data_IF_716785920670
#
_entry.id   IF_716785920670
#
_cell.length_a   1.000
_cell.length_b   1.000
_cell.length_c   1.000
_cell.angle_alpha   90.00
_cell.angle_beta   90.00
_cell.angle_gamma   90.00
#
_symmetry.space_group_name_H-M   'P 1'
#
loop_
_entity.id
_entity.type
_entity.pdbx_description
1 polymer ?
#
# COMPACT_ATOMS: atom_id res chain seq x y z
N UNK A 1 -10.54 21.38 12.44
CA UNK A 1 -9.27 21.42 11.54
C UNK A 1 -8.18 20.10 11.51
N UNK A 2 -7.90 19.50 12.19
CA UNK A 2 -6.70 18.89 12.18
C UNK A 2 -7.54 17.33 11.19
N UNK A 3 -8.26 17.03 11.23
CA UNK A 3 -9.01 15.89 10.58
C UNK A 3 -8.74 16.11 9.28
N UNK A 4 -9.21 17.38 8.33
CA UNK A 4 -9.00 17.62 7.28
C UNK A 4 -7.56 17.62 6.66
N UNK A 5 -6.33 17.64 7.28
CA UNK A 5 -4.74 17.17 6.81
C UNK A 5 -4.26 15.54 6.99
N UNK A 6 -5.48 14.96 7.88
CA UNK A 6 -4.61 13.42 8.51
C UNK A 6 -4.39 12.51 7.20
N UNK A 7 -5.45 12.36 6.31
CA UNK A 7 -5.02 11.70 5.40
C UNK A 7 -3.84 11.95 4.44
N UNK A 8 -3.61 13.23 4.32
CA UNK A 8 -2.35 14.09 3.26
C UNK A 8 -1.06 13.39 4.64
N UNK A 9 -1.08 13.70 5.81
CA UNK A 9 -0.11 13.61 6.64
C UNK A 9 -0.02 11.74 6.62
N UNK A 10 -1.04 11.14 6.71
CA UNK A 10 -0.67 9.29 6.66
C UNK A 10 -0.36 8.70 5.06
N UNK A 11 -0.60 9.71 3.72
CA UNK A 11 0.45 9.71 2.67
C UNK A 11 1.61 9.38 2.63
N UNK A 12 1.59 11.02 3.36
CA UNK A 12 3.12 11.39 3.45
C UNK A 12 4.06 10.17 4.07
N UNK A 13 3.72 9.66 5.63
CA UNK A 13 4.05 8.98 6.11
C UNK A 13 4.08 7.28 5.13
N UNK A 14 3.28 6.74 4.53
CA UNK A 14 3.00 5.64 3.57
C UNK A 14 3.96 6.01 3.01
N UNK A 15 4.33 7.27 2.35
CA UNK A 15 5.58 7.47 1.21
C UNK A 15 6.88 6.87 1.54
N UNK A 16 7.47 7.46 3.06
CA UNK A 16 8.01 7.16 3.62
C UNK A 16 8.12 5.62 3.40
N UNK A 17 7.71 5.07 4.47
CA UNK A 17 7.73 3.42 4.61
C UNK A 17 7.59 2.74 3.50
N UNK A 18 7.28 3.35 2.10
CA UNK A 18 7.77 2.54 0.50
C UNK A 18 8.68 2.90 0.55
N UNK A 19 9.70 3.79 0.93
CA UNK A 19 11.36 4.26 0.08
C UNK A 19 11.88 3.36 1.05
N UNK A 20 11.98 3.51 2.55
CA UNK A 20 12.51 2.78 3.49
C UNK A 20 12.31 0.90 3.07
N UNK A 21 11.03 0.13 2.79
CA UNK A 21 11.18 -0.73 2.22
C UNK A 21 11.78 -1.19 1.31
N UNK A 22 12.12 -0.71 0.46
CA UNK A 22 12.67 -0.96 -1.06
C UNK A 22 13.88 -0.63 -0.16
N UNK A 23 14.12 0.69 0.11
CA UNK A 23 15.90 0.35 0.33
C UNK A 23 16.46 -1.06 1.84
N UNK A 24 15.32 -1.48 2.23
CA UNK A 24 16.00 -2.46 2.39
C UNK A 24 15.85 -3.96 2.05
N UNK A 25 15.74 -4.15 0.87
CA UNK A 25 15.28 -5.53 -0.24
C UNK A 25 14.31 -5.99 0.05
N UNK A 26 13.30 -4.75 0.35
CA UNK A 26 11.70 -5.42 0.88
C UNK A 26 10.40 -4.79 -0.56
N UNK A 27 9.62 -5.61 -0.91
CA UNK A 27 8.15 -4.89 -1.49
C UNK A 27 7.17 -4.49 -0.77
N UNK A 28 6.68 -3.43 -1.52
CA UNK A 28 5.84 -2.88 -0.17
C UNK A 28 4.69 -2.58 -1.24
N UNK A 29 3.54 -2.76 -0.78
CA UNK A 29 2.61 -2.54 -2.15
C UNK A 29 0.88 -1.79 -1.57
N UNK A 30 0.55 -0.44 -1.56
CA UNK A 30 -0.17 -0.12 -0.69
C UNK A 30 -1.43 -0.63 -1.65
N UNK A 31 -2.81 -0.69 -0.82
CA UNK A 31 -4.06 -1.31 -1.12
C UNK A 31 -5.17 -0.68 -0.68
N UNK A 32 -5.95 0.14 -1.62
CA UNK A 32 -7.19 0.58 -1.36
C UNK A 32 -8.60 -0.11 -1.33
N UNK A 33 -8.55 -1.48 -1.58
CA UNK A 33 -9.87 -2.63 -1.87
C UNK A 33 -9.57 -3.21 -1.10
N UNK A 34 -10.23 -2.83 0.18
CA UNK A 34 -10.44 -3.28 1.26
C UNK A 34 -11.80 -3.07 2.29
N UNK A 35 -11.69 -4.19 2.78
CA UNK A 35 -13.16 -4.04 3.52
C UNK A 35 -12.80 -3.13 5.02
N UNK A 36 -13.29 -1.98 4.98
CA UNK A 36 -12.70 -0.66 6.14
C UNK A 36 -13.36 -1.67 7.75
N UNK A 37 -14.81 -1.84 7.85
CA UNK A 37 -15.26 -1.99 8.99
C UNK A 37 -14.70 -3.32 9.38
N UNK A 38 -14.45 -4.03 8.56
CA UNK A 38 -13.16 -5.68 9.04
C UNK A 38 -12.04 -5.41 9.31
N UNK A 39 -11.31 -4.56 8.39
CA UNK A 39 -10.48 -3.75 9.19
C UNK A 39 -9.92 -2.94 10.53
N UNK A 40 -11.44 -2.49 11.14
CA UNK A 40 -11.30 -1.86 12.01
C UNK A 40 -11.58 -2.72 13.15
N UNK A 41 -12.55 -4.28 12.72
CA UNK A 41 -12.28 -5.27 13.93
C UNK A 41 -11.32 -6.18 14.18
N UNK A 42 -10.74 -6.01 13.22
CA UNK A 42 -9.34 -7.24 12.86
C UNK A 42 -8.03 -6.66 13.67
N UNK A 43 -8.10 -5.52 13.66
CA UNK A 43 -6.92 -4.83 14.50
C UNK A 43 -7.24 -4.13 15.66
N UNK A 44 -8.47 -3.83 16.29
CA UNK A 44 -9.30 -3.21 16.89
C UNK A 44 -8.80 -2.00 17.74
N UNK A 45 -9.32 -1.33 15.96
CA UNK A 45 -9.20 0.28 15.83
C UNK A 45 -9.54 0.68 16.85
N UNK A 46 -9.12 2.11 17.44
CA UNK A 46 -10.19 2.51 18.34
C UNK A 46 -10.41 3.77 17.95
N UNK A 47 -11.99 3.81 18.61
CA UNK A 47 -12.84 4.88 18.07
C UNK A 47 -12.51 6.22 17.78
N UNK A 48 -12.49 6.78 15.99
CA UNK A 48 -12.44 7.73 15.94
C UNK A 48 -11.19 7.64 15.00
N UNK A 49 -10.58 6.70 15.08
CA UNK A 49 -9.32 6.12 13.80
C UNK A 49 -10.47 5.53 12.74
N UNK A 50 -9.78 5.79 11.66
CA UNK A 50 -10.29 5.15 10.11
C UNK A 50 -8.92 4.99 9.40
N UNK A 51 -9.33 3.30 8.91
CA UNK A 51 -8.27 2.76 7.71
C UNK A 51 -8.03 3.50 6.77
N UNK A 52 -7.12 3.51 6.19
CA UNK A 52 -7.22 4.75 5.03
C UNK A 52 -6.35 4.00 3.67
N UNK A 53 -5.43 3.04 4.28
CA UNK A 53 -4.93 2.34 3.11
C UNK A 53 -4.02 0.82 3.99
N UNK A 54 -4.24 -0.12 3.55
CA UNK A 54 -3.26 -1.55 3.65
C UNK A 54 -2.13 -1.85 3.01
N UNK A 55 -1.48 -1.86 3.54
CA UNK A 55 0.37 -1.83 3.09
C UNK A 55 0.91 -3.51 3.32
N UNK A 56 0.65 -4.17 2.46
CA UNK A 56 1.60 -5.34 1.53
C UNK A 56 2.50 -5.21 1.88
N UNK A 57 3.70 -5.95 3.10
CA UNK A 57 5.33 -5.70 3.24
C UNK A 57 5.70 -7.28 3.29
N UNK A 58 6.81 -7.89 2.19
CA UNK A 58 7.62 -8.80 2.10
C UNK A 58 8.16 -8.77 1.25
N UNK A 59 8.88 -10.30 0.88
CA UNK A 59 9.86 -10.29 -0.01
C UNK A 59 9.78 -10.63 -1.47
N UNK A 60 10.24 -10.56 -2.25
CA UNK A 60 9.68 -10.77 -3.65
C UNK A 60 9.54 -12.13 -3.99
N UNK A 61 8.07 -12.87 -4.15
CA UNK A 61 8.19 -14.66 -3.98
C UNK A 61 8.58 -15.15 -5.60
N UNK A 62 8.98 -16.20 -5.56
CA UNK A 62 8.88 -17.34 -6.83
C UNK A 62 7.42 -16.89 -8.01
N UNK A 63 8.15 -16.57 -9.31
CA UNK A 63 7.14 -16.39 -10.10
C UNK A 63 5.81 -17.39 -10.48
N UNK A 64 6.82 -18.74 -9.97
CA UNK A 64 6.07 -20.18 -10.18
C UNK A 64 4.70 -20.16 -8.96
N UNK A 65 5.11 -19.33 -7.68
CA UNK A 65 4.06 -19.49 -7.15
C UNK A 65 2.67 -19.05 -7.33
N UNK A 66 2.83 -17.49 -8.21
CA UNK A 66 1.73 -16.67 -8.48
C UNK A 66 0.99 -16.98 -9.89
N UNK A 67 -0.15 -16.82 -10.31
CA UNK A 67 -0.69 -17.06 -11.17
C UNK A 67 -0.13 -16.49 -12.32
N UNK A 68 -0.02 -16.42 -13.94
CA UNK A 68 0.55 -15.86 -14.39
C UNK A 68 0.29 -14.55 -15.25
N UNK A 69 -0.99 -14.12 -15.22
CA UNK A 69 -1.57 -13.33 -14.87
C UNK A 69 -0.96 -12.33 -14.41
N UNK A 70 -0.73 -12.33 -13.30
CA UNK A 70 -0.22 -11.39 -12.39
C UNK A 70 1.59 -11.39 -12.66
N UNK A 71 2.13 -12.32 -12.75
CA UNK A 71 3.55 -12.62 -13.26
C UNK A 71 3.57 -11.38 -14.85
N UNK A 72 3.31 -11.42 -16.02
CA UNK A 72 2.80 -10.71 -16.51
C UNK A 72 2.71 -9.28 -16.71
N UNK A 73 1.40 -9.36 -15.60
CA UNK A 73 1.26 -7.65 -15.41
C UNK A 73 2.36 -7.02 -14.49
N UNK A 74 3.32 -7.87 -13.60
CA UNK A 74 4.16 -7.09 -12.39
C UNK A 74 5.47 -6.70 -13.32
N UNK A 75 5.42 -7.78 -14.49
CA UNK A 75 6.91 -7.12 -15.48
C UNK A 75 6.56 -6.10 -15.85
N UNK A 76 4.80 -5.73 -16.42
CA UNK A 76 5.07 -3.96 -17.43
C UNK A 76 5.78 -2.86 -16.77
N UNK A 77 6.08 -2.02 -17.88
CA UNK A 77 6.79 -1.16 -17.57
C UNK A 77 5.73 -0.26 -17.00
N UNK A 78 6.32 0.87 -15.96
CA UNK A 78 5.61 2.29 -15.24
C UNK A 78 5.44 3.35 -16.26
N UNK A 79 3.88 3.41 -16.45
CA UNK A 79 3.92 4.29 -17.36
C UNK A 79 2.94 5.70 -16.57
N UNK A 80 3.60 6.56 -16.87
CA UNK A 80 3.15 7.80 -16.57
C UNK A 80 2.77 9.33 -17.37
N UNK A 81 1.53 9.64 -17.29
CA UNK A 81 1.88 10.91 -18.06
C UNK A 81 2.40 12.15 -18.14
N UNK A 82 3.01 12.70 -19.25
CA UNK A 82 3.80 13.80 -19.49
C UNK A 82 3.39 14.62 -18.38
N UNK A 83 5.11 15.77 -18.34
CA UNK A 83 5.36 16.79 -17.53
C UNK A 83 4.87 18.02 -17.81
N UNK A 84 4.74 18.15 -19.49
CA UNK A 84 4.02 19.35 -19.70
C UNK A 84 2.44 19.42 -20.11
#
# INVERSE_FOLDING_TARGET
RTRLYSAVDAGAAMSTLLIEAVARGLIAHPMAGFDGPAAVEAVQLADGLHPLVMIAVGRLGEEADVAPEIVERDKQPRHRLPLD
#
